data_IF_019243284924
#
_entry.id   IF_019243284924
#
_cell.length_a   1.000
_cell.length_b   1.000
_cell.length_c   1.000
_cell.angle_alpha   90.00
_cell.angle_beta   90.00
_cell.angle_gamma   90.00
#
_symmetry.space_group_name_H-M   'P 1'
#
loop_
_entity.id
_entity.type
_entity.pdbx_description
1 polymer ?
#
# COMPACT_ATOMS: atom_id res chain seq x y z
N UNK A 1 -51.15 9.64 -10.41
CA UNK A 1 -50.35 8.71 -11.61
C UNK A 1 -49.07 8.15 -10.77
N UNK A 2 -49.11 7.08 -11.48
CA UNK A 2 -47.80 6.30 -11.04
C UNK A 2 -46.64 6.84 -10.92
N UNK A 3 -46.19 8.24 -11.62
CA UNK A 3 -44.52 9.31 -11.84
C UNK A 3 -44.68 9.84 -10.30
N UNK A 4 -46.17 10.10 -9.54
CA UNK A 4 -46.07 10.92 -8.08
C UNK A 4 -45.11 10.35 -7.10
N UNK A 5 -45.04 9.03 -7.42
CA UNK A 5 -43.66 8.28 -6.98
C UNK A 5 -42.36 8.55 -6.73
N UNK A 6 -42.02 9.24 -7.92
CA UNK A 6 -40.86 8.91 -8.47
C UNK A 6 -39.79 10.62 -7.60
N UNK A 7 -40.71 11.04 -6.79
CA UNK A 7 -40.04 12.51 -6.18
C UNK A 7 -39.73 11.55 -4.99
N UNK A 8 -40.65 11.02 -4.15
CA UNK A 8 -39.95 9.92 -3.07
C UNK A 8 -38.73 9.15 -3.28
N UNK A 9 -39.03 8.16 -4.22
CA UNK A 9 -37.85 7.40 -4.67
C UNK A 9 -36.84 7.86 -5.14
N UNK A 10 -36.28 9.03 -5.73
CA UNK A 10 -35.26 9.90 -6.06
C UNK A 10 -34.77 10.19 -5.08
N UNK A 11 -35.54 10.86 -3.86
CA UNK A 11 -35.19 11.24 -2.19
C UNK A 11 -33.72 10.22 -1.58
N UNK A 12 -34.96 9.15 -1.38
CA UNK A 12 -34.37 8.11 -0.39
C UNK A 12 -32.96 7.40 -1.22
N UNK A 13 -33.04 7.64 -3.02
CA UNK A 13 -31.94 6.46 -3.81
C UNK A 13 -30.73 7.65 -3.69
N UNK A 14 -30.57 9.62 -3.83
CA UNK A 14 -29.89 9.95 -3.74
C UNK A 14 -29.75 10.09 -2.33
N UNK A 15 -30.11 9.79 -1.12
CA UNK A 15 -29.76 9.88 0.22
C UNK A 15 -29.08 8.65 0.84
N UNK A 16 -28.74 7.55 -0.13
CA UNK A 16 -28.16 6.28 0.00
C UNK A 16 -26.99 6.30 -1.11
N UNK A 17 -26.86 6.94 -2.09
CA UNK A 17 -25.91 7.33 -3.01
C UNK A 17 -24.91 8.10 -2.64
N UNK A 18 -25.38 9.39 -1.91
CA UNK A 18 -24.42 10.11 -1.52
C UNK A 18 -23.08 10.57 -0.89
N UNK A 19 -23.88 9.67 0.31
CA UNK A 19 -22.90 9.13 0.67
C UNK A 19 -21.88 8.33 0.47
N UNK A 20 -21.75 7.25 -0.56
CA UNK A 20 -20.95 6.56 -1.08
C UNK A 20 -20.15 7.35 -1.84
N UNK A 21 -20.59 8.57 -2.66
CA UNK A 21 -19.76 9.33 -3.30
C UNK A 21 -18.96 10.10 -2.42
N UNK A 22 -19.33 10.56 -1.79
CA UNK A 22 -18.54 11.43 -0.50
C UNK A 22 -17.50 11.06 -0.16
N UNK A 23 -17.68 9.50 0.03
CA UNK A 23 -16.71 9.03 1.12
C UNK A 23 -15.70 8.85 0.29
N UNK A 24 -15.62 8.64 -1.40
CA UNK A 24 -14.59 8.60 -2.42
C UNK A 24 -13.88 9.53 -2.06
N UNK A 25 -14.37 10.79 -2.22
CA UNK A 25 -13.49 12.22 -2.26
C UNK A 25 -13.17 12.26 -1.27
N UNK A 26 -13.79 12.14 -0.31
CA UNK A 26 -12.95 12.34 1.49
C UNK A 26 -11.90 11.65 1.55
N UNK A 27 -11.77 10.20 1.17
CA UNK A 27 -10.70 9.42 1.16
C UNK A 27 -9.31 10.09 0.29
N UNK A 28 -9.65 10.82 -1.11
CA UNK A 28 -8.62 11.20 -1.80
C UNK A 28 -7.83 12.49 -0.78
N UNK A 29 -9.15 13.22 -0.27
CA UNK A 29 -8.66 14.70 0.44
C UNK A 29 -8.03 14.40 1.39
N UNK A 30 -8.02 13.15 2.21
CA UNK A 30 -7.35 13.11 3.54
C UNK A 30 -6.02 12.39 3.33
N UNK A 31 -6.20 10.87 2.60
CA UNK A 31 -5.42 9.77 2.57
C UNK A 31 -4.30 10.20 1.32
N UNK A 32 -4.38 11.33 0.56
CA UNK A 32 -3.94 11.50 -0.98
C UNK A 32 -4.50 10.15 -1.93
N UNK A 33 -5.14 8.88 -1.27
CA UNK A 33 -5.68 8.03 -2.17
C UNK A 33 -7.14 8.24 -2.44
N UNK A 34 -7.76 7.78 -3.15
CA UNK A 34 -9.22 7.42 -3.63
C UNK A 34 -9.33 6.36 -2.89
N UNK A 35 -8.86 5.23 -2.40
CA UNK A 35 -9.31 3.95 -2.13
C UNK A 35 -8.45 3.60 -0.66
N UNK A 36 -8.78 3.18 -0.07
CA UNK A 36 -8.71 2.82 1.33
C UNK A 36 -8.16 1.38 1.38
N UNK A 37 -6.42 1.13 1.59
CA UNK A 37 -5.99 -0.36 1.89
C UNK A 37 -7.14 -1.18 2.72
N UNK A 38 -7.41 -2.41 2.14
CA UNK A 38 -7.53 -3.34 3.29
C UNK A 38 -6.52 -3.58 4.81
N UNK A 39 -6.94 -4.08 5.48
CA UNK A 39 -6.29 -3.74 6.62
C UNK A 39 -6.73 -5.56 7.74
N UNK A 40 -7.76 -5.69 6.63
CA UNK A 40 -8.52 -6.77 7.79
C UNK A 40 -8.08 -8.41 8.21
N UNK A 41 -7.01 -8.64 7.05
CA UNK A 41 -5.72 -9.75 7.41
C UNK A 41 -4.69 -9.23 8.35
N UNK A 42 -3.80 -10.33 8.80
CA UNK A 42 -2.60 -9.62 9.57
C UNK A 42 -1.79 -9.30 8.61
N UNK A 43 -1.05 -10.31 7.66
CA UNK A 43 -0.68 -10.21 6.41
C UNK A 43 -0.57 -8.30 5.94
N UNK A 44 -1.90 -8.32 5.06
CA UNK A 44 -2.21 -6.74 4.77
C UNK A 44 -1.68 -6.14 5.49
N UNK A 45 -2.26 -6.01 7.47
CA UNK A 45 -1.48 -5.27 8.17
C UNK A 45 -0.38 -4.89 8.88
N UNK A 46 0.29 -5.94 8.23
CA UNK A 46 2.16 -5.89 8.48
C UNK A 46 2.70 -5.10 7.43
N UNK A 47 2.44 -5.63 6.38
CA UNK A 47 2.23 -4.88 5.30
C UNK A 47 2.09 -3.26 5.38
N UNK A 48 0.79 -3.07 5.71
CA UNK A 48 0.40 -1.31 6.13
C UNK A 48 1.58 -0.85 7.31
N UNK A 49 1.74 -1.15 8.12
CA UNK A 49 2.63 -0.76 9.21
C UNK A 49 4.17 -0.98 8.14
N UNK A 50 4.71 -2.12 7.20
CA UNK A 50 5.84 -1.58 7.18
C UNK A 50 6.26 0.07 6.13
N UNK A 51 5.01 -0.12 5.71
CA UNK A 51 5.39 1.51 4.21
C UNK A 51 4.91 2.17 5.68
N UNK A 52 4.07 2.63 6.19
CA UNK A 52 3.81 3.38 7.16
C UNK A 52 5.78 3.64 7.97
N UNK A 53 6.22 3.06 8.42
CA UNK A 53 7.59 2.84 8.77
C UNK A 53 8.61 3.25 7.43
N UNK A 54 8.55 3.19 6.56
CA UNK A 54 9.30 3.13 5.21
C UNK A 54 9.44 4.58 4.86
N UNK A 55 7.78 5.09 4.67
CA UNK A 55 8.07 6.45 4.09
C UNK A 55 7.19 7.79 5.08
N UNK A 56 6.96 7.16 6.14
CA UNK A 56 5.96 7.95 6.98
C UNK A 56 4.32 8.10 6.43
N UNK A 57 3.69 7.71 5.58
CA UNK A 57 2.95 7.59 4.96
C UNK A 57 2.25 6.11 3.76
N UNK A 58 1.52 5.22 4.44
CA UNK A 58 1.30 3.87 4.05
C UNK A 58 0.78 4.30 2.90
N UNK A 59 0.03 5.37 2.21
CA UNK A 59 -0.15 5.65 0.67
C UNK A 59 0.94 5.91 -0.28
N UNK A 60 1.99 6.46 0.25
CA UNK A 60 3.42 6.79 -0.74
C UNK A 60 3.76 5.55 -1.18
N UNK A 61 4.14 5.24 -1.84
CA UNK A 61 5.08 3.91 -2.43
C UNK A 61 6.83 4.62 -2.82
N UNK A 62 7.43 3.68 -2.04
CA UNK A 62 8.75 3.77 -2.00
C UNK A 62 9.46 3.16 -2.83
N UNK A 63 9.22 4.00 -4.60
CA UNK A 63 10.34 2.70 -5.51
C UNK A 63 11.72 2.39 -5.43
N UNK A 64 12.39 2.46 -6.89
CA UNK A 64 13.89 2.01 -6.53
C UNK A 64 14.73 3.10 -6.33
N UNK A 65 13.92 4.37 -6.49
CA UNK A 65 14.52 5.45 -6.11
C UNK A 65 15.00 6.12 -4.98
N UNK A 66 14.63 5.28 -4.17
CA UNK A 66 14.68 5.21 -2.41
C UNK A 66 15.96 3.92 -2.28
N UNK A 67 16.77 3.24 -2.97
CA UNK A 67 17.72 2.65 -2.57
C UNK A 67 19.01 3.18 -2.70
N UNK A 68 19.91 3.25 -2.30
CA UNK A 68 21.13 3.94 -2.24
C UNK A 68 21.73 3.21 -3.39
N UNK A 69 22.34 4.15 -4.49
CA UNK A 69 22.94 3.54 -5.96
C UNK A 69 24.65 2.90 -5.93
N UNK A 70 25.21 2.81 -4.64
CA UNK A 70 26.27 2.77 -3.67
C UNK A 70 27.02 1.43 -2.95
N UNK A 71 26.14 0.23 -2.68
CA UNK A 71 26.47 -0.45 -2.15
C UNK A 71 26.61 -2.06 -3.15
N UNK A 72 26.17 -1.83 -4.26
CA UNK A 72 26.32 -3.24 -4.84
C UNK A 72 27.76 -3.73 -5.22
N UNK A 73 28.86 -2.91 -4.77
CA UNK A 73 30.24 -3.52 -4.89
C UNK A 73 30.80 -3.87 -3.74
N UNK A 74 30.41 -4.02 -2.45
CA UNK A 74 30.81 -4.12 -0.88
C UNK A 74 29.86 -4.94 -0.70
N UNK A 75 28.68 -5.08 -1.10
CA UNK A 75 27.72 -6.69 -0.73
C UNK A 75 28.02 -7.83 -1.61
N UNK A 76 28.15 -7.58 -3.07
CA UNK A 76 28.57 -8.67 -3.67
C UNK A 76 30.34 -9.07 -3.04
N UNK A 77 30.77 -8.74 -3.00
CA UNK A 77 32.52 -8.97 -1.88
C UNK A 77 32.24 -9.62 -0.63
N UNK A 78 30.98 -9.40 -0.21
CA UNK A 78 30.76 -9.99 1.40
C UNK A 78 30.02 -11.17 1.12
N UNK A 79 29.62 -11.82 -0.04
CA UNK A 79 29.01 -12.66 -0.61
C UNK A 79 29.81 -13.79 -0.78
N UNK A 80 30.54 -13.53 -1.73
CA UNK A 80 31.66 -14.23 -2.66
C UNK A 80 32.64 -14.73 -1.78
N UNK A 81 33.40 -13.89 -0.51
CA UNK A 81 33.97 -14.34 0.94
C UNK A 81 33.48 -14.75 1.52
N UNK A 82 32.25 -15.67 1.63
CA UNK A 82 30.91 -15.99 2.62
C UNK A 82 31.21 -17.85 1.41
N UNK A 83 30.85 -17.43 0.24
CA UNK A 83 30.90 -18.86 -0.66
C UNK A 83 31.98 -19.63 -0.54
N UNK A 84 33.38 -18.50 -0.41
CA UNK A 84 34.47 -19.48 -0.51
C UNK A 84 35.28 -19.90 0.84
N UNK A 85 34.88 -19.25 1.52
CA UNK A 85 34.95 -20.00 3.20
C UNK A 85 34.01 -21.03 3.34
N UNK A 86 33.06 -21.23 3.10
CA UNK A 86 31.84 -22.31 2.50
C UNK A 86 32.64 -23.86 2.57
N UNK A 87 32.85 -23.52 0.68
CA UNK A 87 33.60 -23.94 -0.25
C UNK A 87 35.16 -24.88 0.24
N UNK A 88 35.92 -23.92 1.25
CA UNK A 88 37.08 -23.90 1.74
C UNK A 88 36.84 -25.34 3.14
N UNK A 89 35.52 -25.19 3.93
CA UNK A 89 34.90 -26.22 5.19
C UNK A 89 34.69 -27.45 4.31
N UNK A 90 34.10 -27.62 3.61
CA UNK A 90 33.74 -28.81 2.53
C UNK A 90 34.62 -29.78 2.03
N UNK A 91 35.93 -29.25 1.66
CA UNK A 91 37.32 -29.69 0.92
C UNK A 91 37.81 -30.56 2.75
N UNK A 92 37.52 -30.04 3.62
CA UNK A 92 38.88 -30.18 4.85
C UNK A 92 38.12 -31.41 5.66
#
# INVERSE_FOLDING_TARGET
MWFEILPSVIIVMASVAVPHGIAYIFNKVLNGNMYRRDVTEMDQKLQYLRDVRLTNDAYKMAGLENIPDGSDEEDDCEFEEIEEECDEEEES
#
